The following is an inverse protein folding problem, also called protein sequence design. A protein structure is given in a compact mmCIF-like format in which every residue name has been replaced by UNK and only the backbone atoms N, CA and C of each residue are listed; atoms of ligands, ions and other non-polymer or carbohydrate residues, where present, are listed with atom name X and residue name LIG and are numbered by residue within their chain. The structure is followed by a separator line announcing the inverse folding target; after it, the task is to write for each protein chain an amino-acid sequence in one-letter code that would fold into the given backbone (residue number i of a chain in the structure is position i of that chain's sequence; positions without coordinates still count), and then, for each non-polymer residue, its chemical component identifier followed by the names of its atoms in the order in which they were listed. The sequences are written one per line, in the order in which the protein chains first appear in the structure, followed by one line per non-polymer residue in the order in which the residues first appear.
data_IF_147067605094
#
_entry.id   IF_147067605094
#
_cell.length_a   1.000
_cell.length_b   1.000
_cell.length_c   1.000
_cell.angle_alpha   90.00
_cell.angle_beta   90.00
_cell.angle_gamma   90.00
#
_symmetry.space_group_name_H-M   'P 1'
#
loop_
_entity.id
_entity.type
_entity.pdbx_description
1 polymer ?
#
# COMPACT_ATOMS: atom_id res chain seq x y z
N UNK A 1 23.80 -7.84 15.22
CA UNK A 1 22.42 -8.72 14.94
C UNK A 1 21.12 -8.12 15.51
N UNK A 2 21.83 -7.56 17.00
CA UNK A 2 20.33 -6.89 17.65
C UNK A 2 19.71 -5.88 17.09
N UNK A 3 20.45 -4.84 16.14
CA UNK A 3 19.18 -3.82 14.79
C UNK A 3 18.20 -4.34 14.08
N UNK A 4 18.49 -5.40 13.32
CA UNK A 4 17.74 -6.27 12.63
C UNK A 4 16.26 -7.20 13.11
N UNK A 5 16.57 -7.58 14.85
CA UNK A 5 15.77 -8.22 15.62
C UNK A 5 14.82 -6.93 16.11
N UNK A 6 15.11 -6.07 16.26
CA UNK A 6 14.47 -4.78 17.13
C UNK A 6 13.53 -4.57 15.74
N UNK A 7 13.82 -4.21 14.93
CA UNK A 7 13.27 -3.39 13.61
C UNK A 7 12.10 -4.55 13.34
N UNK A 8 12.43 -5.61 13.65
CA UNK A 8 11.62 -6.83 12.87
C UNK A 8 9.95 -6.68 13.59
N UNK A 9 10.91 -6.57 15.63
CA UNK A 9 9.84 -6.83 16.24
C UNK A 9 8.97 -5.02 15.84
N UNK A 10 9.33 -4.66 15.96
CA UNK A 10 8.88 -3.06 15.51
C UNK A 10 7.55 -3.31 14.19
N UNK A 11 8.34 -3.98 13.10
CA UNK A 11 7.71 -4.16 12.00
C UNK A 11 6.32 -4.99 12.27
N UNK A 12 6.61 -5.86 13.25
CA UNK A 12 5.58 -7.02 13.52
C UNK A 12 4.07 -6.78 14.22
N UNK A 13 4.91 -5.52 15.12
CA UNK A 13 4.10 -4.93 15.92
C UNK A 13 2.90 -4.02 15.12
N UNK A 14 3.42 -3.28 14.31
CA UNK A 14 2.84 -2.24 13.68
C UNK A 14 2.34 -2.91 12.49
N UNK A 15 2.66 -3.92 11.85
CA UNK A 15 1.62 -4.69 11.04
C UNK A 15 0.24 -5.40 11.71
N UNK A 16 0.82 -5.59 12.68
CA UNK A 16 -0.73 -6.10 13.76
C UNK A 16 -1.55 -4.92 13.84
N UNK A 17 -0.87 -3.41 14.65
CA UNK A 17 -1.87 -2.47 14.79
C UNK A 17 -2.57 -2.21 13.23
N UNK A 18 -2.12 -2.19 12.16
CA UNK A 18 -2.92 -2.01 10.64
C UNK A 18 -3.59 -2.33 11.09
N UNK A 19 -4.36 -4.18 11.21
CA UNK A 19 -5.62 -4.67 11.17
C UNK A 19 -6.35 -4.42 12.31
N UNK A 20 -5.88 -3.82 13.42
CA UNK A 20 -6.61 -3.43 14.70
C UNK A 20 -7.30 -2.13 13.95
N UNK A 21 -7.11 -1.50 13.61
CA UNK A 21 -6.87 -0.14 13.18
C UNK A 21 -8.25 0.12 12.02
N UNK A 22 -9.81 0.77 12.09
CA UNK A 22 -10.78 0.94 11.45
C UNK A 22 -10.14 1.78 10.21
N UNK A 23 -9.10 2.32 10.28
CA UNK A 23 -8.95 3.74 9.56
C UNK A 23 -7.83 2.77 8.59
N UNK A 24 -6.99 1.66 8.46
CA UNK A 24 -6.35 0.97 7.38
C UNK A 24 -7.46 0.65 6.50
N UNK A 25 -8.26 0.00 6.96
CA UNK A 25 -9.38 -0.65 6.05
C UNK A 25 -10.30 0.52 5.14
N UNK A 26 -10.80 1.58 5.89
CA UNK A 26 -10.96 2.89 4.71
C UNK A 26 -10.29 3.12 3.82
N UNK A 27 -8.89 3.02 4.10
CA UNK A 27 -8.03 3.64 3.15
C UNK A 27 -7.50 2.95 1.83
N UNK A 28 -7.34 1.06 2.19
CA UNK A 28 -7.31 0.26 1.39
C UNK A 28 -8.57 0.21 0.04
N UNK A 29 -9.84 0.41 1.10
CA UNK A 29 -11.36 0.89 -0.16
C UNK A 29 -11.01 1.54 -0.52
N UNK A 30 -10.62 2.81 -0.09
CA UNK A 30 -10.62 4.07 -0.72
C UNK A 30 -9.70 4.23 -1.99
N UNK A 31 -8.73 3.14 -1.58
CA UNK A 31 -7.77 3.38 -3.00
C UNK A 31 -7.96 1.97 -3.98
N UNK A 32 -8.79 0.81 -3.67
CA UNK A 32 -9.27 -0.11 -4.36
C UNK A 32 -10.67 0.37 -5.36
N UNK A 33 -11.06 1.74 -4.92
CA UNK A 33 -12.59 1.83 -5.33
C UNK A 33 -11.77 2.75 -6.36
N UNK A 34 -11.02 3.49 -5.83
CA UNK A 34 -10.23 4.76 -7.14
C UNK A 34 -9.43 4.14 -7.91
N UNK A 35 -9.28 3.32 -7.94
CA UNK A 35 -7.86 2.52 -8.80
C UNK A 35 -9.04 1.66 -9.39
N UNK A 36 -10.50 1.06 -9.19
CA UNK A 36 -11.04 0.50 -10.42
C UNK A 36 -11.91 1.50 -10.96
N UNK A 37 -12.55 2.88 -10.53
CA UNK A 37 -13.03 3.82 -10.85
C UNK A 37 -11.79 4.57 -12.16
N UNK A 38 -10.85 5.06 -11.80
CA UNK A 38 -9.51 5.42 -12.61
C UNK A 38 -9.97 4.55 -13.99
N UNK A 39 -9.66 3.40 -13.70
CA UNK A 39 -9.47 2.19 -14.62
C UNK A 39 -10.75 1.85 -15.66
N UNK A 40 -11.63 1.89 -14.60
CA UNK A 40 -12.74 1.69 -15.84
C UNK A 40 -13.85 2.77 -16.58
N UNK A 41 -13.61 4.05 -15.95
CA UNK A 41 -14.30 5.22 -16.39
C UNK A 41 -13.46 6.23 -16.69
N UNK A 42 -12.11 6.53 -16.01
CA UNK A 42 -11.67 7.30 -16.22
C UNK A 42 -10.78 7.22 -17.57
N UNK A 43 -9.94 5.31 -17.56
CA UNK A 43 -8.77 4.76 -18.15
C UNK A 43 -9.09 4.70 -19.64
N UNK A 44 -10.48 4.48 -19.98
CA UNK A 44 -10.97 4.51 -21.18
C UNK A 44 -11.09 3.16 -21.59
N UNK A 45 -11.05 2.03 -20.34
CA UNK A 45 -10.98 0.66 -20.71
C UNK A 45 -12.00 -0.23 -21.61
N UNK A 46 -13.26 0.72 -21.82
CA UNK A 46 -14.01 -0.16 -22.33
C UNK A 46 -13.92 0.35 -24.15
N UNK A 47 -13.63 1.99 -23.96
CA UNK A 47 -13.31 2.31 -24.94
C UNK A 47 -12.37 1.87 -26.17
N UNK A 48 -11.23 1.81 -25.39
CA UNK A 48 -10.06 1.15 -25.98
C UNK A 48 -10.40 0.17 -27.34
N UNK A 49 -11.57 -0.95 -26.59
CA UNK A 49 -12.00 -1.85 -27.32
C UNK A 49 -10.57 -3.26 -26.97
N UNK A 50 -9.19 -3.19 -26.31
CA UNK A 50 -8.50 -3.99 -26.24
C UNK A 50 -8.03 -4.30 -24.63
N UNK A 51 -7.63 -5.32 -23.81
CA UNK A 51 -7.63 -5.64 -23.25
C UNK A 51 -6.21 -5.49 -22.60
N UNK A 52 -6.25 -3.88 -22.10
CA UNK A 52 -4.30 -3.22 -21.89
C UNK A 52 -5.09 -2.24 -20.65
N UNK A 53 -3.87 -3.14 -19.80
CA UNK A 53 -3.85 -2.33 -18.53
C UNK A 53 -3.05 -0.82 -18.54
N UNK A 54 -2.69 -0.54 -19.40
CA UNK A 54 -1.89 0.70 -19.35
C UNK A 54 -2.36 2.27 -18.87
N UNK A 55 -3.68 1.85 -18.70
CA UNK A 55 -4.95 3.31 -17.96
C UNK A 55 -4.65 2.94 -16.42
N UNK A 56 -4.89 1.72 -16.19
CA UNK A 56 -4.72 0.98 -14.54
C UNK A 56 -3.68 1.81 -14.22
N UNK A 57 -2.47 1.36 -14.85
CA UNK A 57 -1.06 1.74 -14.09
C UNK A 57 -0.82 2.96 -14.53
N UNK A 58 -0.96 3.84 -15.48
CA UNK A 58 -1.07 5.25 -15.29
C UNK A 58 -1.30 6.45 -13.98
N UNK A 59 -2.48 5.65 -13.50
CA UNK A 59 -3.21 6.25 -12.17
C UNK A 59 -2.46 5.76 -11.03
N UNK A 60 -1.90 4.63 -11.22
CA UNK A 60 -1.14 4.04 -9.79
C UNK A 60 -0.07 5.19 -9.26
N UNK A 61 0.65 5.83 -10.20
CA UNK A 61 1.47 6.44 -9.31
C UNK A 61 0.78 7.88 -8.69
N UNK A 62 -0.20 8.65 -9.31
CA UNK A 62 -1.11 9.26 -8.95
C UNK A 62 -1.83 8.75 -7.38
N UNK A 63 -2.40 7.66 -7.32
CA UNK A 63 -3.50 7.01 -6.50
C UNK A 63 -1.80 6.77 -5.35
N UNK A 64 -1.13 6.54 -5.70
CA UNK A 64 0.16 6.05 -4.53
C UNK A 64 0.68 7.70 -3.70
N UNK A 65 0.29 8.64 -4.65
CA UNK A 65 0.71 9.97 -3.88
C UNK A 65 0.05 10.53 -2.60
N UNK A 66 -1.03 10.24 -3.14
CA UNK A 66 -2.42 10.33 -1.58
C UNK A 66 -2.16 9.13 -0.66
N UNK A 67 -1.97 7.93 -1.20
CA UNK A 67 -1.79 6.69 -0.20
C UNK A 67 -0.59 6.30 0.53
N UNK A 68 0.43 6.22 0.00
CA UNK A 68 2.11 6.87 0.78
C UNK A 68 1.73 7.29 1.99
N UNK A 69 1.87 8.53 1.85
CA UNK A 69 2.32 9.45 2.85
C UNK A 69 0.80 9.67 4.05
N UNK A 70 -0.38 8.93 3.28
CA UNK A 70 -1.83 8.89 4.20
C UNK A 70 -0.83 7.59 5.44
N UNK A 71 -0.59 6.74 4.30
CA UNK A 71 -0.34 5.50 5.61
C UNK A 71 0.90 5.66 6.33
N UNK A 72 1.73 6.31 6.03
CA UNK A 72 3.62 6.76 6.33
C UNK A 72 2.89 7.72 7.68
N UNK A 73 1.94 8.97 7.62
CA UNK A 73 1.85 9.54 8.55
C UNK A 73 1.18 8.97 9.72
N UNK A 74 0.20 8.15 9.26
CA UNK A 74 -0.60 7.68 10.70
C UNK A 74 0.06 6.67 11.40
N UNK A 75 1.66 6.29 11.34
CA UNK A 75 2.73 5.48 11.69
C UNK A 75 2.60 6.58 13.02
N UNK A 76 2.81 7.75 12.63
CA UNK A 76 3.44 8.19 13.58
C UNK A 76 2.29 9.63 14.45
N UNK A 77 1.70 9.63 14.03
CA UNK A 77 0.28 10.40 14.12
C UNK A 77 -0.72 9.47 15.53
N UNK A 78 -0.64 8.31 15.06
CA UNK A 78 -1.25 7.44 16.10
C UNK A 78 -0.37 7.16 17.45
N UNK A 79 1.00 7.20 17.14
CA UNK A 79 1.89 7.08 18.95
C UNK A 79 1.92 8.55 18.69
N UNK A 80 1.80 9.90 18.64
CA UNK A 80 1.78 11.35 19.30
C UNK A 80 0.27 10.98 19.99
N UNK A 81 -0.80 10.66 19.29
CA UNK A 81 -1.79 10.72 19.96
C UNK A 81 -2.03 10.12 20.89
N UNK A 82 -1.61 9.18 21.14
CA UNK A 82 -1.21 7.98 22.34
C UNK A 82 -0.40 7.94 23.47
N UNK A 83 0.71 9.04 23.64
CA UNK A 83 1.35 9.48 24.13
C UNK A 83 2.90 8.43 24.35
N UNK A 84 2.46 7.41 22.92
CA UNK A 84 3.76 5.97 23.00
C UNK A 84 4.77 6.46 22.78
N UNK A 85 4.72 7.98 22.26
CA UNK A 85 6.15 8.37 21.57
C UNK A 85 7.39 8.53 22.47
N UNK A 86 7.15 9.13 24.26
CA UNK A 86 7.70 9.24 25.25
C UNK A 86 8.45 7.33 25.61
N UNK A 87 7.16 6.23 25.61
CA UNK A 87 7.46 5.36 25.91
C UNK A 87 8.89 4.36 24.85
N UNK A 88 8.26 4.77 23.41
CA UNK A 88 9.45 4.58 22.70
C UNK A 88 10.79 5.01 22.89
N UNK A 89 10.57 6.32 23.06
CA UNK A 89 12.08 6.84 23.39
C UNK A 89 13.28 6.60 24.42
N UNK A 90 11.84 5.97 25.50
CA UNK A 90 12.21 5.47 26.70
C UNK A 90 12.80 4.06 26.76
N UNK A 91 12.41 3.02 25.87
CA UNK A 91 12.99 1.88 25.25
C UNK A 91 14.29 2.34 25.00
N UNK A 92 15.37 1.30 24.64
CA UNK A 92 16.84 1.15 24.41
C UNK A 92 16.42 0.87 23.13
N UNK A 93 15.63 1.73 22.33
CA UNK A 93 15.27 1.76 20.83
C UNK A 93 15.92 2.78 19.92
N UNK A 94 17.08 2.56 19.00
CA UNK A 94 17.58 3.97 18.70
C UNK A 94 16.39 4.56 17.62
N UNK A 95 16.49 5.74 17.03
CA UNK A 95 15.46 6.57 16.30
C UNK A 95 15.50 5.77 14.52
N UNK A 96 16.84 5.25 14.58
CA UNK A 96 17.16 4.65 13.23
C UNK A 96 16.23 3.21 12.83
N UNK A 97 16.27 2.47 14.00
CA UNK A 97 15.36 1.48 14.35
C UNK A 97 14.08 1.09 14.48
N UNK A 98 13.77 2.32 15.19
CA UNK A 98 11.77 2.60 14.84
C UNK A 98 11.97 3.45 13.11
N UNK A 99 12.02 4.01 12.47
CA UNK A 99 11.82 4.33 11.55
C UNK A 99 12.35 3.04 10.31
N UNK A 100 13.18 2.36 10.49
CA UNK A 100 13.41 1.15 9.46
C UNK A 100 12.15 -0.24 9.48
N UNK A 101 11.43 0.03 11.11
CA UNK A 101 10.27 -0.97 11.15
C UNK A 101 9.34 -0.39 10.55
N UNK A 102 9.24 0.69 10.93
CA UNK A 102 7.62 1.17 10.52
C UNK A 102 7.62 1.83 9.14
N UNK A 103 8.99 1.93 8.55
CA UNK A 103 9.32 1.99 7.00
C UNK A 103 8.84 0.19 6.50
N UNK A 104 9.29 -0.72 7.09
CA UNK A 104 8.72 -2.28 6.59
C UNK A 104 7.43 -2.80 6.68
N UNK A 105 6.75 -1.68 7.75
CA UNK A 105 5.57 -2.36 8.03
C UNK A 105 4.16 -1.20 7.02
N UNK A 106 4.71 -0.28 6.51
CA UNK A 106 4.05 0.67 5.73
C UNK A 106 3.83 -0.22 4.21
N UNK A 107 5.57 -0.36 4.17
CA UNK A 107 5.72 -1.10 2.90
C UNK A 107 5.28 -2.19 2.55
N UNK A 108 4.70 -3.25 3.73
CA UNK A 108 4.00 -4.26 3.50
C UNK A 108 2.45 -4.14 3.27
N UNK A 109 2.34 -2.85 3.93
CA UNK A 109 0.29 -2.48 3.55
C UNK A 109 0.21 -1.57 2.21
N UNK A 110 1.20 -1.13 1.57
CA UNK A 110 1.19 -1.08 0.10
C UNK A 110 1.38 -2.02 -0.51
N UNK A 111 1.67 -2.72 -0.27
CA UNK A 111 2.37 -4.59 -0.82
C UNK A 111 0.48 -5.16 -0.76
N UNK A 112 -0.09 -5.38 0.41
CA UNK A 112 -1.18 -5.63 0.81
C UNK A 112 -2.56 -5.02 -0.84
N UNK A 113 -2.25 -3.60 -0.27
CA UNK A 113 -3.08 -2.81 -1.00
C UNK A 113 -3.18 -2.64 -2.57
N UNK A 114 -1.59 -3.23 -3.08
CA UNK A 114 -1.03 -3.60 -4.74
C UNK A 114 -1.84 -4.83 -4.66
N UNK A 115 -1.97 -5.88 -3.69
CA UNK A 115 -2.05 -7.16 -4.52
C UNK A 115 -3.24 -7.45 -4.38
N UNK A 116 -4.34 -6.43 -3.51
CA UNK A 116 -5.97 -6.39 -3.38
C UNK A 116 -6.22 -6.30 -4.93
N UNK A 117 -5.25 -5.21 -5.83
CA UNK A 117 -5.62 -5.18 -6.85
C UNK A 117 -5.66 -5.71 -8.24
N UNK A 118 -5.88 -7.11 -7.67
CA UNK A 118 -5.92 -8.59 -8.60
C UNK A 118 -6.72 -8.59 -9.34
N UNK A 119 -8.50 -7.88 -8.60
CA UNK A 119 -9.39 -8.32 -9.38
C UNK A 119 -9.19 -7.64 -10.72
N UNK A 120 -8.83 -6.63 -10.82
CA UNK A 120 -8.57 -5.49 -11.77
C UNK A 120 -8.08 -6.41 -13.62
N UNK A 121 -6.78 -7.40 -13.38
CA UNK A 121 -6.15 -7.65 -14.28
C UNK A 121 -7.15 -9.37 -14.68
N UNK A 122 -7.86 -9.91 -13.76
CA UNK A 122 -8.28 -10.80 -13.53
C UNK A 122 -9.63 -10.34 -14.56
N UNK A 123 -10.64 -9.18 -14.70
CA UNK A 123 -11.63 -8.65 -15.30
C UNK A 123 -10.88 -8.19 -17.25
N UNK A 124 -9.93 -8.17 -17.03
CA UNK A 124 -9.19 -7.61 -18.26
C UNK A 124 -8.90 -9.38 -18.92
N UNK A 125 -8.50 -10.25 -17.99
CA UNK A 125 -8.24 -11.88 -18.61
C UNK A 125 -9.23 -12.43 -18.87
N UNK A 126 -10.62 -11.84 -18.57
CA UNK A 126 -11.75 -12.47 -18.88
C UNK A 126 -12.56 -11.93 -19.95
N UNK A 127 -12.05 -10.41 -20.05
CA UNK A 127 -13.10 -9.78 -21.32
C UNK A 127 -12.07 -9.80 -22.20
N UNK A 128 -10.86 -9.90 -22.15
CA UNK A 128 -10.18 -10.58 -23.25
C UNK A 128 -8.21 -11.23 -23.24
N UNK A 129 -7.09 -11.11 -23.71
CA UNK A 129 -5.94 -11.64 -23.81
C UNK A 129 -5.43 -10.48 -23.29
N UNK A 130 -5.38 -10.04 -22.09
CA UNK A 130 -4.33 -9.32 -22.09
C UNK A 130 -2.98 -9.75 -22.11
N UNK A 131 -1.60 -8.67 -22.13
CA UNK A 131 -0.39 -9.35 -22.13
C UNK A 131 0.04 -9.41 -20.56
N UNK A 132 0.50 -10.62 -20.21
CA UNK A 132 0.30 -11.06 -18.09
C UNK A 132 1.94 -10.30 -18.78
N UNK A 133 3.12 -10.47 -19.40
CA UNK A 133 4.44 -9.59 -19.81
C UNK A 133 3.85 -8.35 -18.70
N UNK A 134 3.63 -7.65 -20.04
CA UNK A 134 3.05 -6.28 -19.65
C UNK A 134 2.78 -5.79 -17.94
N UNK A 135 2.10 -6.70 -17.72
CA UNK A 135 0.75 -6.48 -16.33
C UNK A 135 2.16 -6.91 -15.44
N UNK A 136 2.59 -8.22 -15.10
CA UNK A 136 3.46 -8.64 -14.20
C UNK A 136 4.66 -7.14 -14.14
N UNK A 137 5.01 -6.69 -15.03
CA UNK A 137 6.25 -5.58 -15.17
C UNK A 137 5.42 -4.60 -14.57
N UNK A 138 4.51 -4.51 -14.42
CA UNK A 138 3.63 -3.11 -14.44
C UNK A 138 3.37 -3.14 -12.40
N UNK A 139 3.26 -4.45 -12.10
CA UNK A 139 3.52 -4.52 -10.75
C UNK A 139 4.11 -4.61 -10.29
N UNK A 140 5.54 -5.04 -11.09
CA UNK A 140 7.05 -4.93 -10.26
C UNK A 140 7.39 -3.68 -9.92
N UNK A 141 6.98 -3.04 -11.30
CA UNK A 141 7.24 -1.10 -11.45
C UNK A 141 6.16 -0.09 -10.23
N UNK A 142 5.37 -0.94 -9.83
CA UNK A 142 4.20 -0.02 -8.61
C UNK A 142 5.09 -0.07 -7.90
#
# INVERSE_FOLDING_TARGET
MEFIERARAIAKREWSAYFHSPVAYVFIVIFLALAGFFTFSVGGFYEAGQADLRGFFFWHPWLYLILVPAVAMRLWAEERRQGTLELLFTTAVTPAQAIAGKMVAAWGFLALALALTFPVPLTAAWLGQPDWGVVAAGYLSS
#
